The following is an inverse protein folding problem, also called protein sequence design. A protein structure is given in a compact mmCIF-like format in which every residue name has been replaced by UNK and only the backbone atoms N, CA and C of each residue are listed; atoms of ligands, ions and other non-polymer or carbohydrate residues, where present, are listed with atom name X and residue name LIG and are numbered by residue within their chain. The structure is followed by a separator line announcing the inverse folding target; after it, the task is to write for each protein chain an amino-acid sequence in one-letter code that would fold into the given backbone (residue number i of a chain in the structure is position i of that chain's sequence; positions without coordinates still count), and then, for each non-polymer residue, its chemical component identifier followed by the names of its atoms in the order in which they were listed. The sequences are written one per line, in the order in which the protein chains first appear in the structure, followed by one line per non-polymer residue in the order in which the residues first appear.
data_IF_295444587033
#
_entry.id   IF_295444587033
#
_cell.length_a   1.000
_cell.length_b   1.000
_cell.length_c   1.000
_cell.angle_alpha   90.00
_cell.angle_beta   90.00
_cell.angle_gamma   90.00
#
_symmetry.space_group_name_H-M   'P 1'
#
loop_
_entity.id
_entity.type
_entity.pdbx_description
1 polymer ?
#
# COMPACT_ATOMS: atom_id res chain seq x y z
N UNK A 1 -13.26 -0.07 18.24
CA UNK A 1 -12.60 0.30 18.14
C UNK A 1 -12.21 -0.01 16.37
N UNK A 2 -12.53 1.70 15.13
CA UNK A 2 -12.37 1.39 13.76
C UNK A 2 -10.68 1.59 13.45
N UNK A 3 -10.28 0.87 12.54
CA UNK A 3 -8.56 0.73 12.14
C UNK A 3 -8.73 1.27 10.38
N UNK A 4 -7.62 2.14 10.07
CA UNK A 4 -7.77 2.88 8.98
C UNK A 4 -6.49 1.83 7.79
N UNK A 5 -6.98 1.23 6.53
CA UNK A 5 -6.00 0.67 5.75
C UNK A 5 -5.93 1.57 4.92
N UNK A 6 -4.88 1.43 3.69
CA UNK A 6 -4.54 3.03 3.17
C UNK A 6 -3.81 1.73 1.76
N UNK A 7 -4.63 1.75 0.66
CA UNK A 7 -4.35 1.31 -0.25
C UNK A 7 -3.29 1.55 -1.06
N UNK A 8 -1.87 1.37 -1.18
CA UNK A 8 -0.93 2.42 -2.14
C UNK A 8 -0.06 1.34 -3.01
N UNK A 9 0.77 2.19 -3.86
CA UNK A 9 0.88 1.12 -4.79
C UNK A 9 2.64 1.05 -5.06
N UNK A 10 3.04 1.54 -4.15
CA UNK A 10 4.95 1.56 -3.65
C UNK A 10 5.43 2.48 -2.72
N UNK A 11 6.55 2.55 -2.26
CA UNK A 11 6.66 3.26 -0.76
C UNK A 11 6.64 4.09 -0.85
N UNK A 12 7.28 5.33 -1.71
CA UNK A 12 6.83 6.47 -1.57
C UNK A 12 5.35 6.98 -1.02
N UNK A 13 4.33 6.21 -1.33
CA UNK A 13 2.84 6.98 -0.85
C UNK A 13 2.77 5.41 0.51
N UNK A 14 3.55 4.54 1.18
CA UNK A 14 3.36 3.85 1.79
C UNK A 14 4.10 4.51 2.99
N UNK A 15 5.19 5.20 2.42
CA UNK A 15 6.03 6.12 3.61
C UNK A 15 4.73 7.25 4.03
N UNK A 16 4.04 7.92 3.19
CA UNK A 16 2.83 8.90 3.39
C UNK A 16 2.22 8.51 4.09
N UNK A 17 1.42 7.49 3.96
CA UNK A 17 0.33 6.76 4.53
C UNK A 17 0.62 6.64 6.10
N UNK A 18 2.03 5.65 5.89
CA UNK A 18 2.26 5.69 7.81
C UNK A 18 2.44 7.30 8.33
N UNK A 19 2.96 8.19 7.89
CA UNK A 19 3.33 9.17 8.16
C UNK A 19 1.61 10.04 8.64
N UNK A 20 0.83 9.82 8.05
CA UNK A 20 -0.92 10.20 7.80
C UNK A 20 -1.28 9.10 8.99
N UNK A 21 -0.90 8.39 9.51
CA UNK A 21 -1.30 7.53 10.55
C UNK A 21 -2.45 6.20 9.99
N UNK A 22 -1.92 5.79 8.77
CA UNK A 22 -2.71 4.47 8.33
C UNK A 22 -2.23 3.78 9.35
N UNK A 23 -3.29 2.38 9.86
CA UNK A 23 -2.86 1.26 10.22
C UNK A 23 -2.63 0.31 10.02
N UNK A 24 -2.87 -0.09 8.49
CA UNK A 24 -2.19 -0.90 7.69
C UNK A 24 -1.80 -0.24 6.16
N UNK A 25 -1.28 -1.24 5.80
CA UNK A 25 -0.25 -0.19 4.50
C UNK A 25 -1.06 -1.64 3.66
N UNK A 26 -1.52 -1.34 2.96
CA UNK A 26 -2.16 -2.34 1.33
C UNK A 26 -1.53 -2.02 0.30
N UNK A 27 -0.71 -3.25 -0.03
CA UNK A 27 0.61 -3.18 -1.51
C UNK A 27 -0.73 -3.31 -2.92
N UNK A 28 -1.08 -2.59 -3.76
CA UNK A 28 -2.00 -2.91 -5.07
C UNK A 28 -1.26 -2.18 -6.11
N UNK A 29 -1.84 -2.92 -7.01
CA UNK A 29 -1.48 -2.48 -8.21
C UNK A 29 -2.90 -2.41 -9.30
N UNK A 30 -3.32 -1.17 -9.59
CA UNK A 30 -4.66 -0.85 -10.23
C UNK A 30 -4.61 -1.47 -11.43
N UNK A 31 -3.13 -1.35 -12.23
CA UNK A 31 -3.19 -1.69 -13.70
C UNK A 31 -3.29 -3.08 -13.81
N UNK A 32 -3.62 -3.77 -12.98
CA UNK A 32 -3.87 -5.43 -12.55
C UNK A 32 -5.40 -5.51 -12.44
N UNK A 33 -6.51 -4.97 -11.92
CA UNK A 33 -7.74 -4.90 -11.82
C UNK A 33 -7.98 -4.14 -9.94
N UNK A 34 -9.19 -4.43 -9.91
CA UNK A 34 -9.05 -3.73 -8.36
C UNK A 34 -8.56 -4.42 -7.29
N UNK A 35 -7.90 -5.43 -7.29
CA UNK A 35 -7.29 -5.83 -6.00
C UNK A 35 -5.72 -6.64 -6.63
N UNK A 36 -5.02 -5.91 -7.67
CA UNK A 36 -3.95 -6.38 -8.27
C UNK A 36 -2.76 -6.58 -7.46
N UNK A 37 -2.20 -7.74 -7.61
CA UNK A 37 -0.98 -7.69 -6.88
C UNK A 37 0.12 -6.82 -7.43
N UNK A 38 0.95 -6.35 -6.70
CA UNK A 38 2.23 -5.57 -6.76
C UNK A 38 3.44 -6.35 -7.30
N UNK A 39 4.26 -6.13 -7.59
CA UNK A 39 5.64 -7.25 -8.01
C UNK A 39 6.30 -7.42 -6.48
N UNK A 40 6.85 -8.63 -6.25
CA UNK A 40 7.70 -8.86 -5.55
C UNK A 40 8.99 -8.07 -5.01
N UNK A 41 9.47 -7.46 -6.13
CA UNK A 41 10.68 -6.41 -6.08
C UNK A 41 9.75 -5.06 -5.02
N UNK A 42 8.59 -4.53 -5.61
CA UNK A 42 8.06 -3.45 -5.08
C UNK A 42 7.57 -3.93 -3.67
N UNK A 43 6.70 -4.89 -3.48
CA UNK A 43 7.00 -5.88 -2.03
C UNK A 43 8.18 -5.47 -1.25
N UNK A 44 9.11 -5.63 -1.21
CA UNK A 44 10.70 -5.88 -0.78
C UNK A 44 11.12 -4.61 -0.49
N UNK A 45 10.99 -3.41 -1.81
CA UNK A 45 11.33 -1.90 -1.39
C UNK A 45 10.61 -1.14 -0.92
N UNK A 46 9.41 -1.71 -0.14
CA UNK A 46 8.31 -1.02 0.59
C UNK A 46 8.37 -1.88 2.15
#
# INVERSE_FOLDING_TARGET
MIRMLASVTGPEEARLALEGGADFIDLKDPSKGALGAVSPAVLRAT
#
